data_IF_940994072664
#
_entry.id   IF_940994072664
#
_cell.length_a   1.000
_cell.length_b   1.000
_cell.length_c   1.000
_cell.angle_alpha   90.00
_cell.angle_beta   90.00
_cell.angle_gamma   90.00
#
_symmetry.space_group_name_H-M   'P 1'
#
loop_
_entity.id
_entity.type
_entity.pdbx_description
1 polymer ?
#
# COMPACT_ATOMS: atom_id res chain seq x y z
N UNK A 1 33.88 27.23 31.00
CA UNK A 1 33.90 25.34 30.72
C UNK A 1 32.92 24.88 31.52
N UNK A 2 31.96 25.24 32.50
CA UNK A 2 31.09 24.70 33.03
C UNK A 2 30.00 24.41 31.57
N UNK A 3 29.67 25.67 31.32
CA UNK A 3 29.17 26.56 30.13
C UNK A 3 29.26 25.12 28.60
N UNK A 4 30.18 24.56 27.87
CA UNK A 4 30.69 24.16 27.72
C UNK A 4 30.20 22.61 27.74
N UNK A 5 30.44 21.99 28.84
CA UNK A 5 30.18 20.68 29.32
C UNK A 5 28.50 20.75 29.56
N UNK A 6 27.95 21.84 30.10
CA UNK A 6 26.45 21.87 29.91
C UNK A 6 25.99 21.53 28.64
N UNK A 7 26.97 22.29 27.58
CA UNK A 7 25.81 22.19 26.20
C UNK A 7 26.50 20.40 25.39
N UNK A 8 27.42 20.32 25.78
CA UNK A 8 28.40 19.21 25.07
C UNK A 8 27.28 18.20 25.82
N UNK A 9 27.08 18.20 27.13
CA UNK A 9 25.80 17.09 28.06
C UNK A 9 24.81 17.46 27.31
N UNK A 10 23.57 18.23 26.54
CA UNK A 10 22.97 18.12 26.48
C UNK A 10 22.58 18.11 25.19
N UNK A 11 23.78 18.31 24.45
CA UNK A 11 23.95 17.68 22.80
C UNK A 11 23.79 15.98 23.08
N UNK A 12 24.67 15.36 23.75
CA UNK A 12 24.48 14.05 24.32
C UNK A 12 23.26 13.54 24.35
N UNK A 13 22.40 14.50 25.71
CA UNK A 13 21.26 13.94 26.16
C UNK A 13 20.77 14.19 24.92
N UNK A 14 20.15 14.71 23.92
CA UNK A 14 19.50 14.74 22.67
C UNK A 14 19.60 13.73 21.81
N UNK A 15 20.94 13.13 21.57
CA UNK A 15 21.49 12.38 20.79
C UNK A 15 20.21 10.81 21.78
N UNK A 16 20.72 10.48 22.58
CA UNK A 16 20.25 9.33 23.34
C UNK A 16 18.89 9.48 23.16
N UNK A 17 17.91 10.70 24.02
CA UNK A 17 16.88 10.76 23.46
C UNK A 17 16.24 10.23 21.91
N UNK A 18 16.90 11.53 20.83
CA UNK A 18 16.62 10.69 19.62
C UNK A 18 16.82 8.92 18.84
N UNK A 19 17.90 8.45 19.45
CA UNK A 19 18.32 7.23 19.19
C UNK A 19 17.16 6.18 19.70
N UNK A 20 17.02 6.23 21.05
CA UNK A 20 16.17 5.30 22.65
C UNK A 20 14.82 5.75 22.80
N UNK A 21 14.38 6.45 22.11
CA UNK A 21 12.78 7.14 22.96
C UNK A 21 12.12 7.18 21.04
N UNK A 22 10.39 6.65 21.57
CA UNK A 22 9.69 6.89 20.40
C UNK A 22 9.00 8.41 20.33
N UNK A 23 9.83 9.52 21.29
CA UNK A 23 9.34 10.86 21.09
C UNK A 23 9.29 11.39 19.76
N UNK A 24 8.39 12.16 19.41
CA UNK A 24 8.54 12.56 18.43
C UNK A 24 9.77 13.60 18.28
N UNK A 25 10.66 13.97 16.88
CA UNK A 25 11.64 14.35 17.01
C UNK A 25 11.53 16.23 17.13
N UNK A 26 10.50 16.75 16.96
CA UNK A 26 10.11 18.52 17.80
C UNK A 26 10.18 18.39 19.06
N UNK A 27 9.56 17.37 19.65
CA UNK A 27 9.39 17.81 21.02
C UNK A 27 10.79 17.76 21.93
N UNK A 28 11.34 16.56 21.52
CA UNK A 28 12.85 16.26 22.03
C UNK A 28 13.53 17.76 21.69
N UNK A 29 13.79 18.21 20.23
CA UNK A 29 14.21 19.72 19.71
C UNK A 29 13.58 20.79 20.60
N UNK A 30 12.62 21.06 20.77
CA UNK A 30 11.96 21.81 21.75
C UNK A 30 11.76 21.51 22.99
N UNK A 31 12.19 21.04 23.91
CA UNK A 31 12.75 20.82 25.32
C UNK A 31 14.17 21.20 24.89
N UNK A 32 14.84 20.64 24.51
CA UNK A 32 16.53 20.72 24.43
C UNK A 32 16.56 22.33 24.31
N UNK A 33 15.91 23.50 23.22
CA UNK A 33 16.13 24.39 23.34
C UNK A 33 15.92 25.29 24.35
N UNK A 34 14.70 24.79 24.99
CA UNK A 34 13.95 25.79 26.02
C UNK A 34 14.79 25.24 27.33
N UNK A 35 15.49 23.89 27.45
CA UNK A 35 16.68 23.90 28.46
C UNK A 35 17.57 25.14 27.98
N UNK A 36 18.28 24.98 27.64
CA UNK A 36 19.22 26.26 26.96
C UNK A 36 19.26 27.12 27.03
N UNK A 37 17.49 27.55 26.37
CA UNK A 37 17.33 29.20 27.08
C UNK A 37 17.41 29.52 28.46
N UNK A 38 16.65 28.57 29.57
CA UNK A 38 15.97 28.84 30.68
C UNK A 38 17.22 28.55 31.54
N UNK A 39 18.35 27.63 31.15
CA UNK A 39 19.79 27.83 31.58
C UNK A 39 20.78 28.95 31.23
N UNK A 40 19.95 30.11 30.44
CA UNK A 40 20.99 31.28 29.84
C UNK A 40 22.11 30.84 28.96
N UNK A 41 22.32 30.26 28.64
CA UNK A 41 22.99 29.86 27.38
C UNK A 41 22.92 30.20 26.22
N UNK A 42 21.39 30.23 25.91
CA UNK A 42 20.93 30.83 24.57
C UNK A 42 20.52 32.58 24.76
N UNK A 43 20.64 33.55 24.14
CA UNK A 43 20.36 34.64 24.14
C UNK A 43 18.77 35.21 23.23
N UNK A 44 17.64 35.46 24.25
CA UNK A 44 16.52 35.93 23.43
C UNK A 44 16.41 36.29 22.14
N UNK A 45 17.63 37.38 21.93
CA UNK A 45 17.35 37.89 20.23
C UNK A 45 18.03 36.74 19.71
N UNK A 46 18.84 35.79 19.79
CA UNK A 46 19.79 34.73 19.09
C UNK A 46 18.31 33.33 19.09
N UNK A 47 17.23 33.51 19.92
CA UNK A 47 16.10 32.56 19.59
C UNK A 47 15.40 33.13 18.38
N UNK A 48 14.88 34.27 18.93
CA UNK A 48 14.07 35.09 17.66
C UNK A 48 14.58 35.10 16.31
N UNK A 49 16.13 35.93 16.21
CA UNK A 49 16.87 35.40 15.00
C UNK A 49 16.92 33.70 13.94
N UNK A 50 16.68 32.84 14.85
CA UNK A 50 16.42 31.29 14.19
C UNK A 50 14.88 31.07 14.39
N UNK A 51 14.31 31.72 14.47
CA UNK A 51 12.53 31.55 14.79
C UNK A 51 12.41 31.34 13.02
N UNK A 52 13.03 32.48 12.40
CA UNK A 52 12.68 32.60 10.94
C UNK A 52 13.71 32.77 10.33
N UNK A 53 14.36 31.56 9.92
CA UNK A 53 15.57 32.45 8.32
C UNK A 53 15.04 31.80 7.32
N UNK A 54 15.72 32.55 6.15
CA UNK A 54 15.73 32.28 4.85
C UNK A 54 15.69 30.71 4.38
N UNK A 55 16.14 29.82 5.26
CA UNK A 55 15.73 28.47 4.87
C UNK A 55 14.67 27.76 5.48
N UNK A 56 14.34 28.18 6.42
CA UNK A 56 13.24 27.78 6.82
C UNK A 56 11.60 27.92 5.79
N UNK A 57 11.56 29.57 5.36
CA UNK A 57 11.05 30.05 4.67
C UNK A 57 10.86 29.33 3.47
N UNK A 58 12.09 29.15 2.63
CA UNK A 58 12.27 28.27 1.37
C UNK A 58 12.16 27.03 1.85
N UNK A 59 11.82 25.90 3.02
CA UNK A 59 11.89 25.00 3.36
C UNK A 59 10.16 24.77 3.12
N UNK A 60 9.53 25.95 3.71
CA UNK A 60 7.83 25.23 3.76
C UNK A 60 7.71 26.20 2.10
N UNK A 61 8.01 26.49 1.58
CA UNK A 61 7.46 27.09 0.38
C UNK A 61 7.63 26.19 -0.66
N UNK A 62 9.09 25.09 -0.30
CA UNK A 62 9.23 24.16 -1.58
C UNK A 62 8.36 22.70 -1.12
N UNK A 63 8.07 22.75 0.10
CA UNK A 63 7.33 21.73 0.23
C UNK A 63 5.73 22.16 0.24
N UNK A 64 4.87 23.16 -0.28
CA UNK A 64 4.19 23.34 -0.55
C UNK A 64 3.84 23.29 -2.05
N UNK A 65 4.98 23.69 -2.60
CA UNK A 65 5.26 22.80 -4.05
C UNK A 65 5.02 21.41 -4.43
N UNK A 66 5.71 21.07 -3.20
CA UNK A 66 6.01 19.49 -3.14
C UNK A 66 4.18 18.75 -3.15
N UNK A 67 3.76 19.38 -2.19
CA UNK A 67 2.22 19.25 -2.21
C UNK A 67 1.39 19.15 -3.28
N UNK A 68 1.80 20.32 -3.89
CA UNK A 68 0.73 20.63 -5.49
C UNK A 68 1.45 19.28 -6.50
N UNK A 69 2.55 18.81 -6.53
CA UNK A 69 3.18 17.62 -7.24
C UNK A 69 2.82 16.54 -6.39
N UNK A 70 2.79 16.07 -5.66
CA UNK A 70 1.83 14.80 -5.23
C UNK A 70 0.71 14.88 -5.46
N UNK A 71 0.11 15.73 -5.96
CA UNK A 71 -1.36 15.70 -6.17
C UNK A 71 -1.49 15.50 -7.66
N UNK A 72 -0.70 15.18 -8.29
CA UNK A 72 -0.48 15.19 -10.32
C UNK A 72 -0.86 13.46 -10.78
N UNK A 73 -2.14 13.14 -11.35
CA UNK A 73 -2.30 12.22 -11.34
C UNK A 73 -1.47 11.42 -13.24
N UNK A 74 -0.46 12.36 -13.66
CA UNK A 74 0.16 11.60 -14.93
C UNK A 74 1.30 10.97 -14.26
N UNK A 75 1.58 10.70 -13.15
CA UNK A 75 2.64 10.19 -12.62
C UNK A 75 2.14 8.88 -12.50
N UNK A 76 0.85 8.06 -11.46
CA UNK A 76 0.22 6.75 -11.72
C UNK A 76 -0.24 6.34 -13.15
N UNK A 77 -0.45 7.65 -14.15
CA UNK A 77 -0.49 6.94 -15.84
C UNK A 77 1.00 6.49 -16.06
N UNK A 78 2.02 7.32 -15.90
CA UNK A 78 3.32 7.06 -16.54
C UNK A 78 3.50 5.48 -15.85
N UNK A 79 3.63 5.53 -14.75
CA UNK A 79 4.20 4.35 -13.70
C UNK A 79 3.47 2.74 -14.61
N UNK A 80 1.99 2.78 -15.38
CA UNK A 80 1.94 1.76 -15.54
C UNK A 80 2.67 1.10 -16.90
N UNK A 81 3.61 2.22 -17.36
CA UNK A 81 5.00 1.39 -18.59
C UNK A 81 6.42 1.03 -18.11
N UNK A 82 6.54 1.49 -16.64
CA UNK A 82 7.67 1.56 -16.13
C UNK A 82 8.45 -0.17 -16.04
N UNK A 83 7.39 -0.98 -16.21
CA UNK A 83 7.21 -2.40 -15.18
C UNK A 83 7.05 -3.50 -16.21
N UNK A 84 7.88 -3.90 -16.49
CA UNK A 84 8.12 -4.81 -18.22
C UNK A 84 8.40 -6.77 -17.41
N UNK A 85 8.20 -7.47 -18.34
CA UNK A 85 9.05 -8.82 -17.92
C UNK A 85 10.09 -8.82 -17.49
N UNK A 86 10.83 -8.04 -18.10
CA UNK A 86 12.47 -8.17 -17.71
C UNK A 86 12.19 -7.87 -16.85
N UNK A 87 13.23 -8.04 -15.45
CA UNK A 87 13.18 -7.39 -13.88
C UNK A 87 13.98 -6.39 -13.74
N UNK A 88 15.68 -6.75 -14.78
CA UNK A 88 16.81 -5.68 -14.38
C UNK A 88 16.25 -4.57 -15.46
N UNK A 89 15.15 -4.12 -16.59
CA UNK A 89 14.77 -3.49 -17.03
C UNK A 89 13.48 -3.07 -16.25
N UNK A 90 12.87 -3.39 -15.41
CA UNK A 90 11.88 -2.91 -14.70
C UNK A 90 12.74 -1.94 -13.54
N UNK A 91 13.53 -2.53 -13.12
CA UNK A 91 14.04 -1.67 -11.64
C UNK A 91 14.85 -0.68 -12.55
N UNK A 92 15.95 -0.73 -13.67
CA UNK A 92 16.27 0.63 -14.43
C UNK A 92 15.38 1.68 -14.57
N UNK A 93 14.28 1.25 -15.42
CA UNK A 93 13.10 2.09 -15.63
C UNK A 93 12.68 2.89 -14.93
N UNK A 94 11.67 1.90 -13.53
CA UNK A 94 11.49 2.39 -12.28
C UNK A 94 12.33 3.44 -11.65
N UNK A 95 13.26 3.28 -11.16
CA UNK A 95 14.34 3.37 -10.62
C UNK A 95 14.87 4.81 -11.04
N UNK A 96 15.11 5.20 -12.21
CA UNK A 96 15.20 6.33 -13.19
C UNK A 96 14.15 7.61 -13.11
N UNK A 97 13.05 6.77 -13.25
CA UNK A 97 12.03 7.72 -12.99
C UNK A 97 11.75 8.20 -11.62
N UNK A 98 11.40 7.02 -10.83
CA UNK A 98 11.69 7.82 -9.76
C UNK A 98 12.50 8.61 -8.74
N UNK A 99 14.40 8.17 -9.50
CA UNK A 99 15.26 9.02 -9.17
C UNK A 99 15.19 10.64 -9.20
N UNK A 100 14.58 10.63 -10.87
CA UNK A 100 13.94 12.15 -11.31
C UNK A 100 13.09 12.39 -10.72
N UNK A 101 12.10 12.10 -10.36
CA UNK A 101 10.65 12.51 -9.73
C UNK A 101 11.42 13.07 -8.12
N UNK A 102 12.17 12.24 -7.06
CA UNK A 102 12.52 12.71 -6.35
C UNK A 102 13.59 13.76 -6.15
N UNK A 103 14.16 14.20 -7.19
CA UNK A 103 15.06 15.18 -7.20
C UNK A 103 14.23 16.35 -7.34
N UNK A 104 13.01 16.20 -7.53
CA UNK A 104 12.22 17.64 -7.46
C UNK A 104 11.02 17.53 -6.39
N UNK A 105 10.69 16.25 -6.15
CA UNK A 105 9.41 15.80 -5.18
C UNK A 105 9.93 15.61 -4.15
N UNK A 106 9.41 15.68 -2.54
CA UNK A 106 9.39 14.58 -1.32
C UNK A 106 9.75 12.88 -1.56
N UNK A 107 10.16 12.45 -1.48
CA UNK A 107 10.81 11.42 -1.68
C UNK A 107 9.50 10.30 -1.06
N UNK A 108 8.94 10.62 0.09
CA UNK A 108 8.00 10.22 0.47
C UNK A 108 6.72 9.59 -0.64
N UNK A 109 6.46 11.21 -1.38
CA UNK A 109 5.15 11.31 -2.19
C UNK A 109 5.42 10.49 -3.23
N UNK A 110 6.67 10.76 -3.75
CA UNK A 110 7.13 9.80 -4.97
C UNK A 110 6.78 8.12 -4.88
N UNK A 111 7.14 7.65 -3.77
CA UNK A 111 7.34 6.36 -3.43
C UNK A 111 6.27 6.08 -3.36
N UNK A 112 4.66 7.00 -2.44
CA UNK A 112 3.63 6.43 -2.69
C UNK A 112 2.57 6.12 -3.85
N UNK A 113 3.00 7.72 -4.32
CA UNK A 113 2.58 7.61 -5.81
C UNK A 113 2.71 6.49 -6.64
N UNK A 114 4.36 5.62 -6.73
CA UNK A 114 4.67 4.95 -7.82
C UNK A 114 4.60 3.41 -7.10
N UNK A 115 4.13 2.95 -5.40
CA UNK A 115 3.93 1.91 -4.83
C UNK A 115 2.69 1.12 -5.15
N UNK A 116 1.38 1.91 -5.27
CA UNK A 116 0.35 1.24 -6.08
C UNK A 116 0.53 0.60 -7.71
N UNK A 117 1.65 1.04 -8.72
CA UNK A 117 1.48 0.55 -9.42
C UNK A 117 2.63 -0.98 -9.39
N UNK A 118 3.46 -0.39 -8.27
CA UNK A 118 4.46 -1.62 -8.17
C UNK A 118 3.85 -3.00 -7.54
N UNK A 119 2.56 -2.39 -6.60
CA UNK A 119 1.60 -3.50 -5.91
C UNK A 119 0.53 -3.88 -6.56
N UNK A 120 0.41 -2.92 -7.96
CA UNK A 120 -0.85 -3.94 -9.25
C UNK A 120 -0.03 -4.59 -10.45
N UNK A 121 1.65 -4.99 -10.09
CA UNK A 121 2.33 -5.58 -11.28
C UNK A 121 2.01 -7.01 -11.70
N UNK A 122 2.33 -7.64 -12.63
CA UNK A 122 1.93 -9.59 -12.25
C UNK A 122 3.20 -10.00 -12.95
N UNK A 123 4.48 -9.13 -13.36
CA UNK A 123 5.48 -9.89 -13.77
C UNK A 123 6.49 -9.93 -12.28
N UNK A 124 6.20 -9.06 -11.46
CA UNK A 124 7.44 -9.50 -10.48
C UNK A 124 6.73 -9.16 -8.72
N UNK A 125 7.65 -9.71 -8.25
CA UNK A 125 7.38 -10.22 -6.96
C UNK A 125 7.27 -8.49 -6.13
N UNK A 126 6.46 -8.17 -5.80
CA UNK A 126 6.23 -6.38 -4.97
C UNK A 126 7.30 -6.03 -4.34
N UNK A 127 8.01 -6.91 -3.26
CA UNK A 127 9.09 -6.61 -2.23
C UNK A 127 10.28 -6.46 -2.75
N UNK A 128 10.38 -7.23 -4.64
CA UNK A 128 11.58 -7.00 -5.03
C UNK A 128 11.66 -5.78 -6.01
N UNK A 129 10.94 -4.87 -5.77
CA UNK A 129 10.76 -3.77 -6.65
C UNK A 129 10.03 -2.49 -5.75
N UNK A 130 9.23 -2.68 -4.62
CA UNK A 130 9.64 -1.71 -3.76
C UNK A 130 10.76 -1.36 -3.15
N UNK A 131 11.52 -2.36 -3.00
CA UNK A 131 12.94 -1.91 -2.20
C UNK A 131 13.89 -0.88 -3.24
N UNK A 132 13.96 -1.49 -4.37
CA UNK A 132 14.42 -0.48 -5.21
C UNK A 132 13.82 1.01 -5.16
N UNK A 133 12.39 0.79 -5.38
CA UNK A 133 11.69 2.37 -5.25
C UNK A 133 12.02 2.79 -5.04
N UNK A 134 12.14 2.49 -3.30
CA UNK A 134 12.09 3.29 -1.64
C UNK A 134 13.74 3.88 -2.08
N UNK A 135 14.93 2.81 -1.90
CA UNK A 135 16.25 3.39 -2.23
C UNK A 135 16.57 4.65 -3.72
N UNK A 136 15.68 4.20 -5.21
CA UNK A 136 16.35 5.23 -5.84
C UNK A 136 15.67 6.30 -5.49
N UNK A 137 14.35 6.55 -4.83
CA UNK A 137 13.64 8.31 -4.16
C UNK A 137 14.75 8.53 -3.29
N UNK A 138 15.41 7.94 -2.38
CA UNK A 138 16.43 8.37 -1.29
C UNK A 138 17.52 9.11 -1.83
N UNK A 139 17.91 7.86 -3.31
CA UNK A 139 19.13 8.84 -3.83
C UNK A 139 18.87 10.05 -4.79
N UNK A 140 17.80 9.53 -5.53
CA UNK A 140 17.67 11.07 -6.54
C UNK A 140 17.07 12.07 -5.30
N UNK A 141 17.02 12.02 -4.39
CA UNK A 141 16.20 13.57 -3.20
C UNK A 141 17.71 14.10 -3.14
N UNK A 142 18.77 13.35 -3.37
CA UNK A 142 20.28 13.82 -3.19
C UNK A 142 20.91 14.56 -4.48
N UNK A 143 20.41 14.31 -5.52
CA UNK A 143 20.74 15.20 -6.47
C UNK A 143 20.49 16.97 -6.96
N UNK A 144 19.18 17.33 -5.93
CA UNK A 144 19.13 18.76 -5.55
C UNK A 144 19.13 19.61 -4.76
N UNK A 145 19.41 20.28 -4.24
CA UNK A 145 18.54 21.19 -2.99
C UNK A 145 17.66 20.80 -2.61
N UNK A 146 16.84 20.92 -3.25
CA UNK A 146 15.20 20.49 -2.46
C UNK A 146 14.62 19.35 -2.67
N UNK A 147 15.96 18.42 -3.33
CA UNK A 147 15.08 16.97 -2.81
C UNK A 147 15.09 16.43 -1.96
N UNK A 148 15.87 16.71 -0.21
CA UNK A 148 16.19 16.46 0.76
C UNK A 148 15.97 17.71 1.80
N UNK A 149 15.27 17.32 2.69
CA UNK A 149 15.34 18.63 3.64
C UNK A 149 16.48 18.75 4.97
N UNK A 150 17.98 17.99 4.32
CA UNK A 150 19.39 18.12 4.83
C UNK A 150 20.03 18.54 3.64
N UNK A 151 19.38 18.98 2.79
CA UNK A 151 20.58 19.77 1.57
C UNK A 151 19.86 21.44 1.96
N UNK A 152 18.78 21.27 2.50
CA UNK A 152 18.23 22.67 2.83
C UNK A 152 18.98 22.83 3.96
N UNK A 153 18.79 22.43 5.15
CA UNK A 153 19.85 22.44 6.05
C UNK A 153 20.95 22.96 6.38
N UNK A 154 21.63 22.32 5.25
CA UNK A 154 22.91 22.56 5.00
C UNK A 154 23.09 24.03 4.08
N UNK A 155 22.78 24.47 3.66
CA UNK A 155 22.63 25.43 2.93
C UNK A 155 21.91 26.66 3.40
N UNK A 156 21.31 26.62 4.63
CA UNK A 156 20.32 27.26 5.70
C UNK A 156 21.94 27.83 6.58
N UNK A 157 22.89 26.53 7.05
CA UNK A 157 24.03 26.67 7.78
C UNK A 157 24.98 27.70 6.85
N UNK A 158 25.03 27.26 5.48
CA UNK A 158 26.22 28.01 4.66
C UNK A 158 25.94 29.69 4.46
N UNK A 159 24.49 29.70 4.24
CA UNK A 159 24.13 31.40 4.27
C UNK A 159 24.58 31.68 5.35
N UNK A 160 23.99 31.49 6.51
CA UNK A 160 24.29 31.63 7.90
C UNK A 160 25.88 32.00 8.14
N UNK A 161 27.02 31.27 7.62
CA UNK A 161 28.00 31.35 7.55
C UNK A 161 29.26 32.28 6.91
N UNK A 162 28.20 32.74 5.61
CA UNK A 162 28.98 33.26 4.73
C UNK A 162 27.98 34.36 3.66
N UNK A 163 26.75 34.52 4.56
CA UNK A 163 25.79 35.24 3.43
C UNK A 163 25.42 34.59 2.05
N UNK A 164 25.68 33.69 1.57
CA UNK A 164 25.48 32.85 0.35
C UNK A 164 24.99 31.53 0.55
N UNK A 165 23.85 31.19 0.37
CA UNK A 165 23.55 29.87 0.17
C UNK A 165 24.04 28.83 -0.59
N UNK A 166 23.69 27.64 -0.76
CA UNK A 166 24.11 26.77 -2.33
C UNK A 166 22.94 26.92 -3.62
N UNK A 167 23.85 26.65 -4.67
CA UNK A 167 22.70 27.07 -5.69
C UNK A 167 22.13 25.41 -5.86
N UNK A 168 20.79 25.73 -7.00
CA UNK A 168 19.96 24.43 -7.02
C UNK A 168 20.41 23.55 -7.78
N UNK A 169 21.36 22.89 -8.15
CA UNK A 169 22.39 22.08 -8.87
C UNK A 169 23.65 21.64 -8.06
N UNK A 170 23.89 22.53 -7.16
CA UNK A 170 25.42 22.08 -6.78
C UNK A 170 25.77 20.65 -5.80
N UNK A 171 24.25 20.06 -5.81
CA UNK A 171 24.75 19.07 -5.83
C UNK A 171 24.45 17.81 -6.37
N UNK A 172 24.20 18.26 -8.26
CA UNK A 172 23.89 17.27 -9.17
C UNK A 172 25.14 16.23 -9.68
N UNK A 173 26.02 16.78 -9.31
CA UNK A 173 27.57 15.80 -10.00
C UNK A 173 27.08 14.82 -8.73
N UNK A 174 27.79 15.13 -7.99
CA UNK A 174 27.61 14.01 -6.64
C UNK A 174 26.75 13.37 -6.68
N UNK A 175 25.28 13.94 -6.80
CA UNK A 175 24.10 13.01 -6.18
C UNK A 175 23.57 12.20 -7.56
N UNK A 176 23.91 12.90 -8.62
CA UNK A 176 23.88 11.66 -10.04
C UNK A 176 24.63 10.78 -9.94
N UNK A 177 25.97 10.85 -9.17
CA UNK A 177 26.88 9.60 -9.68
C UNK A 177 26.63 8.98 -8.68
N UNK A 178 26.40 9.12 -7.40
CA UNK A 178 25.38 8.78 -6.71
C UNK A 178 24.52 7.07 -6.81
N UNK A 179 23.31 8.27 -7.53
CA UNK A 179 22.42 7.47 -7.49
C UNK A 179 22.48 6.27 -9.24
N UNK A 180 23.40 6.69 -9.75
CA UNK A 180 24.00 5.63 -11.68
C UNK A 180 24.56 4.11 -9.97
N UNK A 181 25.35 4.69 -9.23
CA UNK A 181 26.46 3.53 -8.88
C UNK A 181 25.28 2.81 -8.00
N UNK A 182 24.26 3.79 -6.87
CA UNK A 182 23.41 3.33 -6.27
C UNK A 182 22.53 1.97 -7.09
N UNK A 183 22.15 2.12 -8.24
CA UNK A 183 20.91 1.97 -9.44
C UNK A 183 21.57 0.77 -9.89
N UNK A 184 22.93 0.69 -9.85
CA UNK A 184 23.94 -0.38 -10.21
C UNK A 184 24.19 -2.14 -9.28
N UNK A 185 24.17 -1.09 -8.43
CA UNK A 185 24.44 -1.86 -7.17
C UNK A 185 23.04 -2.57 -6.72
N UNK A 186 22.05 -2.03 -7.01
CA UNK A 186 20.49 -2.90 -6.28
C UNK A 186 20.66 -3.83 -7.81
N UNK A 187 20.85 -3.45 -9.54
CA UNK A 187 20.60 -4.59 -9.79
C UNK A 187 21.66 -5.81 -9.49
N UNK A 188 23.19 -5.60 -8.96
CA UNK A 188 23.79 -6.73 -8.43
C UNK A 188 23.22 -7.76 -7.38
N UNK A 189 22.82 -6.89 -6.38
CA UNK A 189 21.85 -7.33 -5.23
C UNK A 189 20.70 -8.04 -5.21
N UNK A 190 19.70 -8.15 -6.64
CA UNK A 190 18.76 -7.95 -7.05
C UNK A 190 18.71 -10.07 -6.27
N UNK A 191 19.43 -10.87 -5.93
CA UNK A 191 19.71 -12.03 -5.17
C UNK A 191 19.62 -12.01 -3.64
N UNK A 192 19.97 -10.87 -3.28
CA UNK A 192 20.04 -11.03 -1.60
C UNK A 192 18.44 -10.36 -1.50
N UNK A 193 17.90 -9.73 -1.77
CA UNK A 193 16.20 -8.88 -1.93
C UNK A 193 15.25 -10.73 -1.52
N UNK A 194 14.34 -10.60 -0.36
CA UNK A 194 13.80 -12.03 -0.26
C UNK A 194 12.75 -12.21 -1.11
N UNK A 195 12.53 -13.31 -1.49
CA UNK A 195 11.84 -13.84 -2.08
C UNK A 195 10.40 -13.36 -1.60
N UNK A 196 9.94 -12.90 -1.62
CA UNK A 196 8.25 -12.59 -1.59
C UNK A 196 7.66 -13.58 -2.50
N UNK A 197 6.55 -14.36 -2.01
CA UNK A 197 6.04 -15.27 -3.21
C UNK A 197 4.63 -13.95 -4.07
N UNK A 198 5.05 -14.62 -5.16
CA UNK A 198 4.75 -13.94 -6.05
C UNK A 198 2.66 -14.45 -6.32
N UNK A 199 2.29 -15.07 -5.89
CA UNK A 199 1.33 -15.92 -5.87
C UNK A 199 -0.22 -15.50 -5.64
N UNK A 200 -0.46 -14.33 -6.71
CA UNK A 200 -1.67 -14.22 -6.18
C UNK A 200 -2.23 -15.25 -5.61
N UNK A 201 -3.77 -15.02 -4.38
CA UNK A 201 -4.26 -15.94 -4.25
C UNK A 201 -5.14 -16.90 -5.23
N UNK A 202 -4.11 -17.93 -5.63
CA UNK A 202 -4.93 -18.66 -5.93
C UNK A 202 -6.02 -19.44 -5.52
N UNK A 203 -7.04 -19.23 -6.40
CA UNK A 203 -8.61 -19.17 -6.19
C UNK A 203 -8.72 -20.71 -5.75
N UNK A 204 -8.10 -21.65 -6.55
CA UNK A 204 -8.02 -22.84 -6.37
C UNK A 204 -7.83 -23.59 -5.17
N UNK A 205 -6.55 -23.00 -3.80
CA UNK A 205 -6.49 -23.43 -2.66
C UNK A 205 -7.57 -23.62 -2.03
N UNK A 206 -8.40 -22.41 -1.89
CA UNK A 206 -9.90 -21.92 -1.42
C UNK A 206 -11.23 -22.92 -1.37
N UNK A 207 -11.25 -23.18 -2.79
CA UNK A 207 -12.35 -23.50 -3.72
C UNK A 207 -12.46 -25.14 -3.74
N UNK A 208 -13.72 -25.38 -3.83
CA UNK A 208 -14.20 -26.75 -3.89
C UNK A 208 -15.74 -27.09 -5.32
N UNK A 209 -15.55 -27.23 -6.28
CA UNK A 209 -16.32 -27.10 -6.85
C UNK A 209 -17.68 -28.50 -7.10
N UNK A 210 -18.76 -29.09 -6.95
CA UNK A 210 -19.41 -29.98 -6.94
C UNK A 210 -20.44 -29.44 -7.77
N UNK A 211 -20.64 -30.62 -8.76
CA UNK A 211 -21.97 -30.47 -9.52
C UNK A 211 -23.15 -31.24 -9.22
N UNK A 212 -24.64 -31.02 -9.06
CA UNK A 212 -25.64 -31.79 -8.70
C UNK A 212 -26.09 -32.18 -9.79
N UNK A 213 -25.71 -33.93 -9.83
CA UNK A 213 -26.72 -34.75 -10.67
C UNK A 213 -28.19 -35.47 -10.83
N UNK A 214 -28.46 -34.97 -11.71
CA UNK A 214 -29.17 -35.19 -12.27
C UNK A 214 -30.50 -36.28 -11.46
N UNK A 215 -29.81 -36.73 -10.89
CA UNK A 215 -31.13 -37.98 -9.70
C UNK A 215 -30.67 -37.41 -8.26
N UNK A 216 -30.16 -36.06 -8.09
CA UNK A 216 -29.61 -35.81 -6.57
C UNK A 216 -31.04 -35.37 -6.06
N UNK A 217 -31.05 -36.12 -4.56
CA UNK A 217 -31.65 -35.71 -3.51
C UNK A 217 -31.87 -34.08 -2.92
N UNK A 218 -31.15 -33.34 -3.45
CA UNK A 218 -31.05 -32.04 -3.56
C UNK A 218 -31.64 -31.17 -4.14
N UNK A 219 -32.45 -31.59 -5.39
CA UNK A 219 -32.98 -30.99 -6.01
C UNK A 219 -34.27 -30.33 -5.47
N UNK A 220 -34.42 -29.35 -5.85
CA UNK A 220 -35.92 -28.92 -5.47
C UNK A 220 -36.33 -28.24 -4.29
N UNK A 221 -34.95 -28.71 -2.96
CA UNK A 221 -35.09 -27.85 -1.88
C UNK A 221 -33.90 -26.87 -2.15
N UNK A 222 -34.49 -25.86 -0.60
CA UNK A 222 -33.38 -24.83 -0.27
C UNK A 222 -32.27 -25.18 0.10
N UNK A 223 -31.00 -24.22 0.32
CA UNK A 223 -29.51 -24.25 0.58
C UNK A 223 -29.89 -24.45 2.31
N UNK A 224 -30.94 -24.13 2.97
CA UNK A 224 -31.33 -24.54 4.67
C UNK A 224 -31.99 -25.64 4.47
N UNK A 225 -32.57 -26.04 3.73
CA UNK A 225 -33.68 -27.87 3.68
C UNK A 225 -32.77 -28.30 3.44
N UNK A 226 -31.74 -28.57 2.72
CA UNK A 226 -30.89 -29.58 2.34
C UNK A 226 -28.83 -29.35 3.34
N UNK A 227 -29.17 -28.70 4.39
CA UNK A 227 -28.19 -28.65 5.35
C UNK A 227 -26.76 -28.18 5.04
N UNK A 228 -26.81 -27.69 3.81
CA UNK A 228 -25.69 -26.95 3.23
C UNK A 228 -24.60 -26.36 3.43
N UNK A 229 -25.58 -25.49 4.82
CA UNK A 229 -24.79 -24.14 5.92
C UNK A 229 -24.71 -24.71 7.27
N UNK A 230 -24.69 -26.21 7.27
CA UNK A 230 -24.45 -26.75 8.73
C UNK A 230 -23.43 -27.06 8.37
N UNK A 231 -22.37 -27.06 7.33
CA UNK A 231 -20.69 -27.99 7.10
C UNK A 231 -20.31 -27.07 8.00
N UNK A 232 -19.21 -27.78 8.57
CA UNK A 232 -18.64 -27.56 9.50
C UNK A 232 -17.49 -26.13 9.39
N UNK A 233 -16.68 -27.15 8.23
CA UNK A 233 -15.47 -26.23 7.62
C UNK A 233 -15.46 -25.76 6.15
N UNK A 234 -16.81 -25.95 5.74
CA UNK A 234 -16.81 -25.84 4.27
C UNK A 234 -18.36 -25.09 4.53
N UNK A 235 -18.37 -24.14 3.15
CA UNK A 235 -19.69 -22.92 2.68
C UNK A 235 -19.56 -22.90 1.83
N UNK A 236 -20.64 -23.26 1.29
CA UNK A 236 -21.37 -22.45 0.03
C UNK A 236 -21.34 -21.40 -0.70
N UNK A 237 -20.66 -21.32 -1.16
CA UNK A 237 -20.04 -19.15 -1.72
C UNK A 237 -21.20 -18.93 -2.68
N UNK A 238 -21.33 -19.65 -3.72
CA UNK A 238 -21.86 -19.19 -5.10
C UNK A 238 -22.69 -20.89 -5.82
N UNK A 239 -23.34 -20.90 -6.76
CA UNK A 239 -24.07 -21.30 -7.56
C UNK A 239 -24.22 -20.97 -8.76
N UNK A 240 -23.09 -21.60 -9.94
CA UNK A 240 -23.35 -21.47 -11.37
C UNK A 240 -24.50 -22.42 -11.99
N UNK A 241 -25.39 -21.52 -12.87
CA UNK A 241 -26.46 -22.30 -13.35
C UNK A 241 -26.60 -21.85 -14.78
N UNK A 242 -25.88 -22.86 -15.51
CA UNK A 242 -25.43 -22.90 -17.28
C UNK A 242 -24.97 -21.47 -17.36
N UNK A 243 -25.44 -20.17 -17.56
CA UNK A 243 -24.43 -19.04 -17.64
C UNK A 243 -25.14 -17.77 -16.45
N UNK A 244 -26.08 -18.32 -15.49
CA UNK A 244 -26.00 -17.33 -14.57
C UNK A 244 -25.01 -17.66 -13.48
N UNK A 245 -24.52 -16.76 -12.49
CA UNK A 245 -23.99 -17.01 -11.38
C UNK A 245 -24.28 -16.50 -10.28
N UNK A 246 -24.93 -17.06 -9.01
CA UNK A 246 -25.48 -16.83 -7.93
C UNK A 246 -24.94 -16.79 -6.71
N UNK A 247 -23.89 -15.31 -6.59
CA UNK A 247 -23.15 -15.23 -5.54
C UNK A 247 -23.69 -13.85 -4.75
N UNK A 248 -23.59 -13.40 -3.42
CA UNK A 248 -23.73 -14.46 -2.49
C UNK A 248 -24.62 -15.31 -2.24
N UNK A 249 -24.89 -16.72 -2.29
CA UNK A 249 -25.72 -17.65 -2.09
C UNK A 249 -27.04 -17.62 -0.80
N UNK A 250 -28.14 -17.43 -0.88
CA UNK A 250 -29.06 -17.23 -0.23
C UNK A 250 -29.59 -18.62 0.98
N UNK A 251 -29.84 -18.36 1.34
CA UNK A 251 -30.27 -19.49 2.46
C UNK A 251 -31.51 -20.30 1.98
N UNK A 252 -32.88 -19.42 1.41
CA UNK A 252 -33.46 -19.67 0.70
C UNK A 252 -33.81 -20.45 -1.00
N UNK A 253 -32.13 -20.07 -1.49
CA UNK A 253 -31.72 -20.13 -3.13
C UNK A 253 -32.31 -21.77 -3.01
N UNK A 254 -32.84 -22.29 -4.14
CA UNK A 254 -33.17 -23.84 -4.53
C UNK A 254 -32.10 -23.92 -4.62
N UNK A 255 -31.72 -25.42 -5.09
CA UNK A 255 -31.02 -25.93 -6.16
C UNK A 255 -31.39 -26.82 -7.42
N UNK A 256 -31.21 -26.95 -8.48
CA UNK A 256 -31.65 -27.59 -9.85
C UNK A 256 -30.82 -28.42 -10.24
N UNK A 257 -31.21 -29.33 -10.78
CA UNK A 257 -30.37 -30.44 -11.55
C UNK A 257 -29.41 -29.40 -12.82
N UNK A 258 -28.23 -29.92 -12.37
CA UNK A 258 -27.13 -29.33 -13.10
C UNK A 258 -26.21 -28.02 -12.28
N UNK A 259 -26.72 -27.83 -11.67
CA UNK A 259 -26.15 -26.77 -10.69
C UNK A 259 -24.62 -26.80 -10.26
N UNK A 260 -24.00 -26.14 -10.71
CA UNK A 260 -22.59 -26.09 -10.06
C UNK A 260 -22.18 -25.31 -8.74
N UNK A 261 -22.31 -26.15 -7.83
CA UNK A 261 -22.01 -25.31 -6.06
C UNK A 261 -20.39 -25.25 -5.91
N UNK A 262 -20.30 -23.82 -5.63
CA UNK A 262 -18.87 -23.41 -4.95
C UNK A 262 -18.69 -23.47 -4.02
N UNK A 263 -18.18 -24.32 -3.17
CA UNK A 263 -17.66 -23.93 -1.59
C UNK A 263 -16.20 -23.37 -1.37
N UNK A 264 -16.04 -22.80 -0.55
CA UNK A 264 -14.81 -22.16 0.38
C UNK A 264 -14.23 -22.73 1.39
N UNK A 265 -13.48 -23.18 2.03
CA UNK A 265 -12.88 -23.72 3.21
C UNK A 265 -11.87 -24.57 3.50
N UNK A 266 -11.60 -25.72 4.32
CA UNK A 266 -10.52 -26.08 4.55
C UNK A 266 -10.85 -27.46 3.59
N UNK A 267 -9.80 -27.68 2.14
CA UNK A 267 -10.04 -28.57 1.00
C UNK A 267 -9.87 -29.83 1.62
N UNK A 268 -9.16 -29.70 2.82
CA UNK A 268 -8.81 -31.35 2.98
C UNK A 268 -9.70 -32.05 4.11
N UNK A 269 -11.50 -31.60 3.61
CA UNK A 269 -12.33 -31.53 4.36
C UNK A 269 -13.63 -31.86 3.56
N UNK A 270 -13.18 -32.42 2.23
CA UNK A 270 -14.00 -32.27 0.79
C UNK A 270 -14.73 -33.49 1.22
N UNK A 271 -14.58 -34.97 2.28
CA UNK A 271 -15.52 -35.96 2.17
C UNK A 271 -16.66 -35.77 3.00
N UNK A 272 -16.93 -34.78 3.46
CA UNK A 272 -18.55 -34.04 3.83
C UNK A 272 -19.26 -33.76 2.94
N UNK A 273 -18.24 -33.44 2.02
CA UNK A 273 -19.77 -33.37 0.45
C UNK A 273 -20.49 -34.46 0.06
N UNK A 274 -18.94 -35.69 -0.16
CA UNK A 274 -19.33 -36.99 -0.36
C UNK A 274 -20.73 -37.51 0.44
N UNK A 275 -20.91 -36.78 1.30
CA UNK A 275 -22.03 -37.43 2.30
C UNK A 275 -23.90 -37.25 1.61
N UNK A 276 -23.70 -36.11 0.86
CA UNK A 276 -24.56 -35.31 0.15
C UNK A 276 -25.00 -36.23 -1.34
N UNK A 277 -26.11 -36.85 -1.11
CA UNK A 277 -26.61 -37.79 -2.07
C UNK A 277 -26.67 -37.17 -3.83
N UNK A 278 -25.92 -37.49 -4.55
CA UNK A 278 -26.28 -37.29 -6.02
C UNK A 278 -25.21 -35.88 -6.22
N UNK A 279 -24.14 -35.66 -5.39
CA UNK A 279 -23.45 -34.31 -5.31
C UNK A 279 -21.65 -35.10 -6.15
N UNK A 280 -21.21 -34.55 -6.94
CA UNK A 280 -19.98 -35.20 -8.13
C UNK A 280 -19.19 -33.79 -7.70
N UNK A 281 -17.74 -34.44 -6.83
CA UNK A 281 -16.95 -33.58 -6.88
C UNK A 281 -15.93 -33.76 -8.26
N UNK A 282 -16.05 -32.12 -8.51
CA UNK A 282 -14.84 -31.60 -9.89
C UNK A 282 -13.90 -31.06 -9.76
N UNK A 283 -13.04 -31.43 -10.65
CA UNK A 283 -11.50 -30.42 -10.25
C UNK A 283 -12.24 -29.11 -10.80
N UNK A 284 -11.80 -27.83 -10.12
CA UNK A 284 -12.17 -26.62 -10.30
C UNK A 284 -11.74 -26.16 -11.77
N UNK A 285 -12.76 -25.78 -12.72
CA UNK A 285 -12.49 -25.84 -14.14
C UNK A 285 -11.67 -23.99 -14.13
N UNK A 286 -11.14 -23.93 -14.95
CA UNK A 286 -10.25 -22.48 -15.23
C UNK A 286 -11.32 -20.80 -15.48
N UNK A 287 -12.16 -21.54 -15.17
CA UNK A 287 -13.07 -20.11 -16.02
C UNK A 287 -14.31 -19.66 -15.11
N UNK A 288 -15.16 -20.67 -14.36
CA UNK A 288 -16.26 -20.22 -13.64
C UNK A 288 -16.12 -19.06 -12.38
N UNK A 289 -14.92 -19.26 -11.56
CA UNK A 289 -15.09 -18.44 -10.19
C UNK A 289 -14.57 -17.04 -10.22
N UNK A 290 -14.07 -16.46 -11.51
CA UNK A 290 -13.30 -15.26 -11.85
C UNK A 290 -14.39 -13.95 -11.86
N UNK A 291 -15.41 -13.87 -11.70
CA UNK A 291 -16.35 -12.96 -12.78
C UNK A 291 -16.50 -12.38 -10.94
N UNK A 292 -17.19 -12.66 -9.68
CA UNK A 292 -17.15 -11.76 -8.60
C UNK A 292 -16.40 -12.10 -7.66
N UNK A 293 -15.14 -12.61 -8.04
CA UNK A 293 -14.02 -12.42 -7.05
C UNK A 293 -13.34 -11.45 -7.14
N UNK A 294 -13.32 -10.60 -5.50
CA UNK A 294 -12.21 -9.37 -5.71
C UNK A 294 -11.26 -9.47 -4.30
N UNK A 295 -10.09 -9.45 -4.31
CA UNK A 295 -8.60 -9.26 -3.78
C UNK A 295 -8.73 -7.80 -2.78
N UNK A 296 -9.08 -7.64 -1.53
CA UNK A 296 -8.92 -6.56 -0.89
C UNK A 296 -7.77 -6.69 0.25
N UNK A 297 -7.30 -5.81 0.67
CA UNK A 297 -6.56 -5.65 2.06
C UNK A 297 -7.14 -4.51 2.94
N UNK A 298 -7.08 -5.07 4.48
CA UNK A 298 -7.85 -4.92 5.73
C UNK A 298 -7.05 -3.44 5.88
N UNK A 299 -7.71 -2.23 5.95
CA UNK A 299 -7.13 -0.85 6.29
C UNK A 299 -7.28 -1.04 8.06
N UNK A 300 -6.06 -0.38 8.57
CA UNK A 300 -5.69 0.38 9.78
C UNK A 300 -6.93 0.96 10.14
N UNK A 301 -7.35 0.86 11.04
CA UNK A 301 -8.93 1.39 12.13
C UNK A 301 -9.99 0.74 11.30
N UNK A 302 -9.97 0.18 10.47
CA UNK A 302 -11.21 -0.42 9.69
C UNK A 302 -12.25 -0.63 10.79
N UNK A 303 -13.69 -0.53 10.56
CA UNK A 303 -14.79 -0.83 11.67
C UNK A 303 -14.95 -2.49 12.08
N UNK A 304 -14.38 -3.52 10.93
CA UNK A 304 -14.29 -4.63 11.30
C UNK A 304 -12.97 -5.23 12.19
N UNK A 305 -11.64 -4.34 12.25
CA UNK A 305 -10.39 -4.52 12.51
C UNK A 305 -10.72 -5.37 14.61
N UNK A 306 -10.25 -6.38 14.82
CA UNK A 306 -10.61 -6.93 15.96
C UNK A 306 -11.88 -7.71 16.31
N UNK A 307 -12.57 -7.75 15.29
CA UNK A 307 -13.40 -8.45 15.30
C UNK A 307 -13.51 -10.27 14.55
N UNK A 308 -13.92 -10.96 14.98
CA UNK A 308 -13.85 -12.09 13.48
C UNK A 308 -15.01 -12.11 12.82
N UNK A 309 -14.54 -12.78 11.11
CA UNK A 309 -16.05 -12.48 10.48
C UNK A 309 -17.35 -12.72 10.76
N UNK A 310 -17.12 -13.72 11.51
CA UNK A 310 -18.86 -14.15 11.94
C UNK A 310 -19.62 -12.68 13.07
N UNK A 311 -18.78 -12.39 13.55
CA UNK A 311 -19.76 -10.66 14.49
C UNK A 311 -19.55 -9.72 13.86
N UNK A 312 -18.49 -9.45 12.65
CA UNK A 312 -18.54 -8.12 12.01
C UNK A 312 -19.71 -8.37 11.34
N UNK A 313 -20.66 -9.38 10.90
CA UNK A 313 -21.75 -9.44 10.25
C UNK A 313 -21.70 -9.40 8.75
N UNK A 314 -20.17 -9.64 8.09
CA UNK A 314 -19.49 -9.17 6.73
C UNK A 314 -20.62 -9.09 5.81
N UNK A 315 -21.14 -10.44 5.54
CA UNK A 315 -22.27 -10.37 4.55
C UNK A 315 -22.81 -9.40 4.39
N UNK A 316 -23.76 -9.24 5.17
CA UNK A 316 -24.93 -8.35 5.17
C UNK A 316 -24.18 -6.82 5.47
N UNK A 317 -22.98 -6.46 5.70
CA UNK A 317 -22.45 -4.72 6.00
C UNK A 317 -21.53 -5.02 4.35
N UNK A 318 -21.18 -5.72 4.02
CA UNK A 318 -20.22 -5.38 2.46
C UNK A 318 -21.18 -6.35 1.28
N UNK A 319 -21.98 -7.00 1.75
CA UNK A 319 -22.84 -7.47 0.88
C UNK A 319 -21.51 -8.58 -0.24
N UNK A 320 -20.80 -9.15 0.53
CA UNK A 320 -19.53 -10.19 -0.13
C UNK A 320 -19.43 -11.13 1.21
N UNK A 321 -18.65 -12.28 0.61
CA UNK A 321 -18.48 -13.11 1.47
C UNK A 321 -17.16 -13.48 1.34
N UNK A 322 -16.04 -14.41 2.80
CA UNK A 322 -15.11 -14.31 2.96
C UNK A 322 -14.53 -15.55 2.34
N UNK A 323 -13.53 -15.92 0.80
CA UNK A 323 -13.54 -17.22 1.14
C UNK A 323 -11.91 -17.29 0.97
N UNK A 324 -11.14 -16.42 1.50
CA UNK A 324 -9.79 -16.98 2.33
C UNK A 324 -9.08 -15.88 2.65
N UNK A 325 -7.91 -15.66 4.05
CA UNK A 325 -7.54 -14.75 4.44
C UNK A 325 -6.09 -15.53 4.26
N UNK A 326 -5.00 -14.02 3.97
CA UNK A 326 -3.35 -14.77 4.27
C UNK A 326 -3.32 -13.47 4.92
N UNK A 327 -2.14 -13.79 6.16
CA UNK A 327 -1.14 -13.06 6.64
C UNK A 327 -0.05 -13.21 7.03
N UNK A 328 1.02 -12.12 6.95
CA UNK A 328 1.92 -11.95 6.74
C UNK A 328 2.64 -13.15 5.20
N UNK A 329 2.30 -12.94 4.32
CA UNK A 329 1.85 -14.41 3.29
C UNK A 329 1.91 -15.50 3.40
N UNK A 330 1.61 -15.91 5.05
CA UNK A 330 0.80 -17.14 5.22
C UNK A 330 -0.62 -17.48 4.74
N UNK A 331 -1.19 -18.35 4.70
CA UNK A 331 -2.78 -18.60 4.37
C UNK A 331 -3.23 -18.61 6.00
N UNK A 332 -4.28 -18.66 6.18
CA UNK A 332 -4.78 -18.77 7.38
C UNK A 332 -6.42 -19.94 6.92
N UNK A 333 -5.95 -20.97 8.02
CA UNK A 333 -6.75 -22.34 7.81
C UNK A 333 -7.56 -22.54 8.71
N UNK A 334 -8.67 -23.12 8.32
CA UNK A 334 -9.94 -23.11 9.46
C UNK A 334 -11.26 -22.66 9.21
N UNK A 335 -12.04 -22.54 10.37
CA UNK A 335 -13.09 -21.66 10.27
C UNK A 335 -13.19 -20.27 9.78
N UNK A 336 -13.21 -20.03 8.81
CA UNK A 336 -13.02 -18.49 8.17
C UNK A 336 -13.95 -18.04 8.97
N UNK A 337 -15.29 -18.23 9.53
CA UNK A 337 -15.76 -17.59 10.01
C UNK A 337 -15.25 -16.85 11.55
N UNK A 338 -14.26 -17.59 11.99
CA UNK A 338 -13.73 -17.28 13.83
C UNK A 338 -12.66 -16.74 13.58
N UNK A 339 -12.22 -16.57 12.21
CA UNK A 339 -10.76 -15.77 12.12
C UNK A 339 -10.56 -14.05 12.81
N UNK A 340 -10.23 -13.77 13.50
CA UNK A 340 -10.34 -12.15 14.10
C UNK A 340 -9.61 -11.39 13.06
N UNK A 341 -10.21 -10.42 12.56
CA UNK A 341 -9.62 -9.69 11.38
C UNK A 341 -8.52 -8.86 12.04
N UNK A 342 -7.91 -8.38 10.85
CA UNK A 342 -6.27 -7.80 11.39
C UNK A 342 -6.22 -6.72 10.42
N UNK A 343 -5.42 -5.01 11.14
CA UNK A 343 -5.18 -4.81 9.90
C UNK A 343 -4.23 -4.75 9.05
N UNK A 344 -4.06 -4.93 7.39
CA UNK A 344 -3.32 -5.51 6.39
C UNK A 344 -3.38 -7.16 6.02
N UNK A 345 -4.53 -7.69 7.06
CA UNK A 345 -5.04 -9.22 6.17
C UNK A 345 -5.07 -9.18 4.72
N UNK A 346 -5.05 -9.89 4.07
CA UNK A 346 -5.10 -10.15 2.75
C UNK A 346 -6.13 -10.98 2.10
N UNK A 347 -7.73 -10.57 1.77
CA UNK A 347 -8.78 -11.16 2.05
C UNK A 347 -8.96 -11.09 0.34
N UNK A 348 -9.76 -13.04 0.55
CA UNK A 348 -10.12 -12.80 -1.06
C UNK A 348 -11.77 -13.02 -0.82
N UNK A 349 -12.82 -11.80 -1.82
CA UNK A 349 -13.90 -12.22 -1.54
C UNK A 349 -14.71 -12.54 -2.55
N UNK A 350 -15.74 -13.39 -2.20
CA UNK A 350 -16.81 -13.25 -3.43
C UNK A 350 -18.25 -12.22 -3.17
N UNK A 351 -18.47 -11.23 -4.04
CA UNK A 351 -18.95 -10.04 -3.89
C UNK A 351 -20.29 -10.66 -4.90
N UNK A 352 -21.49 -9.81 -3.95
CA UNK A 352 -22.48 -9.76 -4.63
C UNK A 352 -22.47 -8.24 -5.33
N UNK A 353 -24.02 -8.20 -5.95
CA UNK A 353 -24.44 -7.10 -6.52
C UNK A 353 -24.44 -5.02 -6.33
N UNK A 354 -24.55 -5.58 -4.90
CA UNK A 354 -24.71 -4.34 -4.04
C UNK A 354 -23.26 -3.78 -3.86
N UNK A 355 -22.28 -5.04 -3.87
CA UNK A 355 -20.84 -4.40 -3.45
C UNK A 355 -20.27 -3.00 -3.35
N UNK A 356 -19.98 -3.23 -4.79
CA UNK A 356 -19.56 -1.25 -5.48
C UNK A 356 -20.27 -0.21 -5.07
N UNK A 357 -21.49 -0.14 -4.23
CA UNK A 357 -22.27 0.91 -3.84
C UNK A 357 -22.24 0.46 -2.53
N UNK A 358 -21.57 0.07 -1.60
CA UNK A 358 -21.41 0.36 -0.53
C UNK A 358 -20.14 1.16 0.18
N UNK A 359 -21.21 2.15 0.66
CA UNK A 359 -20.08 3.19 0.96
C UNK A 359 -18.80 3.35 2.01
N UNK A 360 -19.47 2.27 2.64
CA UNK A 360 -18.21 1.85 4.05
C UNK A 360 -16.70 0.92 3.58
N UNK A 361 -16.79 0.77 1.78
CA UNK A 361 -15.96 0.21 1.65
C UNK A 361 -14.30 0.79 1.49
N UNK A 362 -14.38 1.75 1.32
CA UNK A 362 -12.88 2.92 1.28
C UNK A 362 -12.21 2.58 2.47
N UNK A 363 -13.15 2.95 3.97
CA UNK A 363 -12.69 3.03 4.72
C UNK A 363 -12.14 1.65 5.24
N UNK A 364 -13.04 0.38 5.38
CA UNK A 364 -12.76 -0.76 5.43
C UNK A 364 -11.45 -1.29 4.47
N UNK A 365 -11.23 -1.07 3.24
CA UNK A 365 -10.47 -1.94 2.47
C UNK A 365 -9.91 -1.21 1.43
N UNK A 366 -8.57 -1.64 1.38
CA UNK A 366 -7.96 -1.09 -0.43
C UNK A 366 -8.55 -2.51 -1.06
N UNK A 367 -9.33 -1.90 -2.39
CA UNK A 367 -9.59 -3.14 -3.35
C UNK A 367 -8.42 -2.94 -3.94
N UNK A 368 -7.61 -4.26 -4.49
CA UNK A 368 -6.46 -5.16 -5.14
C UNK A 368 -7.04 -4.57 -6.73
N UNK A 369 -8.25 -4.87 -7.02
CA UNK A 369 -8.42 -5.37 -8.52
C UNK A 369 -9.55 -3.81 -9.08
N UNK A 370 -9.76 -3.14 -8.50
CA UNK A 370 -10.41 -1.87 -8.62
C UNK A 370 -9.39 -0.66 -8.54
N UNK A 371 -8.73 -0.05 -9.43
CA UNK A 371 -7.98 0.95 -9.84
C UNK A 371 -8.19 1.81 -8.62
N UNK A 372 -7.77 1.73 -7.55
CA UNK A 372 -7.78 2.97 -6.28
C UNK A 372 -7.82 4.53 -7.14
N UNK A 373 -9.13 4.51 -6.61
CA UNK A 373 -9.54 6.16 -7.07
C UNK A 373 -8.85 7.57 -7.69
N UNK A 374 -8.51 6.93 -9.00
CA UNK A 374 -8.06 8.17 -9.74
C UNK A 374 -8.37 9.31 -9.16
N UNK A 375 -8.15 9.91 -8.61
CA UNK A 375 -8.73 11.42 -8.19
C UNK A 375 -9.18 11.81 -9.81
N UNK A 376 -10.02 11.96 -10.82
CA UNK A 376 -10.24 12.85 -11.72
C UNK A 376 -10.36 13.99 -11.72
N UNK A 377 -8.69 14.65 -11.99
CA UNK A 377 -8.41 15.89 -12.42
C UNK A 377 -9.29 15.57 -14.06
N UNK A 378 -9.05 17.15 -14.15
CA UNK A 378 -9.56 17.85 -15.47
C UNK A 378 -8.11 17.48 -16.08
N UNK A 379 -7.99 17.59 -17.68
CA UNK A 379 -7.10 17.35 -18.26
C UNK A 379 -5.89 19.07 -18.43
N UNK A 380 -7.44 20.04 -18.31
CA UNK A 380 -6.65 21.61 -17.91
C UNK A 380 -6.18 21.66 -16.65
N UNK A 381 -6.96 20.73 -15.40
CA UNK A 381 -6.04 21.05 -14.02
C UNK A 381 -4.64 20.46 -14.06
N UNK A 382 -4.47 19.18 -14.82
CA UNK A 382 -3.29 18.90 -15.35
C UNK A 382 -2.22 19.56 -16.15
N UNK A 383 -2.50 20.27 -17.46
CA UNK A 383 -1.89 21.47 -17.55
C UNK A 383 -1.48 22.42 -16.76
N UNK A 384 -2.28 23.00 -16.38
CA UNK A 384 -1.87 24.17 -15.25
C UNK A 384 -1.06 23.55 -14.04
N UNK A 385 -0.96 22.60 -13.70
CA UNK A 385 -0.36 22.34 -12.25
C UNK A 385 1.07 21.69 -13.17
N UNK A 386 1.21 20.99 -13.99
CA UNK A 386 2.19 20.79 -14.60
C UNK A 386 3.23 22.11 -15.17
N UNK A 387 2.13 23.02 -15.52
CA UNK A 387 2.66 24.14 -16.43
C UNK A 387 3.21 25.30 -15.00
N UNK A 388 2.50 25.10 -14.19
CA UNK A 388 3.27 25.76 -12.58
C UNK A 388 4.20 25.26 -12.00
N UNK A 389 4.71 23.80 -12.10
CA UNK A 389 6.16 22.82 -11.69
C UNK A 389 7.33 23.52 -12.69
N UNK A 390 6.51 23.52 -14.03
CA UNK A 390 8.12 23.75 -15.06
C UNK A 390 8.27 25.56 -14.89
N UNK A 391 7.18 25.94 -14.64
CA UNK A 391 7.76 27.74 -14.45
C UNK A 391 8.27 27.64 -12.97
N UNK A 392 7.79 27.00 -12.16
CA UNK A 392 8.82 27.13 -10.48
C UNK A 392 9.92 26.42 -11.01
N UNK A 393 10.14 25.41 -11.34
CA UNK A 393 11.76 25.24 -11.42
C UNK A 393 12.51 25.90 -12.53
N UNK A 394 11.81 26.39 -13.79
CA UNK A 394 12.53 27.05 -14.63
C UNK A 394 12.82 28.60 -13.41
N UNK A 395 12.04 29.19 -12.94
CA UNK A 395 12.18 30.08 -12.12
C UNK A 395 13.43 30.04 -10.76
N UNK A 396 13.38 29.19 -9.99
CA UNK A 396 14.42 28.34 -9.13
C UNK A 396 15.48 28.31 -9.83
N UNK A 397 15.87 28.37 -11.19
CA UNK A 397 17.15 28.13 -11.94
C UNK A 397 17.89 29.06 -12.17
N UNK A 398 17.09 30.28 -12.50
CA UNK A 398 17.56 31.75 -12.59
C UNK A 398 17.92 32.08 -11.36
#
# INVERSE_FOLDING_TARGET
MLDQILVAGLFFALLICLIFTNWPAVWIFVCAMLVTYFFGLVETAQVLDKATNVGVVTLVLLLLVSIGLEKLPWLSRLSHKLITPSYAASVVRLGTVTAFFSAFVNNTAVVATLAHTVRSNRHHAKTKLLIPLSYAAILGGTMTLIGTSTNLIVSSFLEDATGSGLAFFDFLVVGATATVLGLIAMLLSSRLLPKGSMEPLDIKEFVIEAEVGEASSLIGKSILENRLRDLEDLFLVEIVRGSYLISPVTPQEHIEAGDKLIFSGDITRVQALEEFDGLRLFAVEEGLLQENMIEVIVMPNAAIEGKTVKESAFRSVFDAAVVGIRRGGKRLSGKLGNITIQAGDNMMLAIGPDFHERKNLDKNFVVINDAVGDVKTTPLQNMVVTGGLVLVIALATL
#
